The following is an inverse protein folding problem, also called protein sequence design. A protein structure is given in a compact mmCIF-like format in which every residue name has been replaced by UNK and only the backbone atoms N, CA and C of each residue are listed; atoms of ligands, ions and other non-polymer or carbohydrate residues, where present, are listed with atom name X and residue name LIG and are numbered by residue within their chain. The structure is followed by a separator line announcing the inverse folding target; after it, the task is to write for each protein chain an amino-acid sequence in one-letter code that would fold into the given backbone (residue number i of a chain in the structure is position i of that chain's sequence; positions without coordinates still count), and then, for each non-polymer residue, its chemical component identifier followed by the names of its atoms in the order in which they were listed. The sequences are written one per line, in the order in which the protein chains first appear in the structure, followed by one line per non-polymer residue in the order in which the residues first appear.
data_IF_402856430090
#
_entry.id   IF_402856430090
#
_cell.length_a   1.000
_cell.length_b   1.000
_cell.length_c   1.000
_cell.angle_alpha   90.00
_cell.angle_beta   90.00
_cell.angle_gamma   90.00
#
_symmetry.space_group_name_H-M   'P 1'
#
loop_
_entity.id
_entity.type
_entity.pdbx_description
1 polymer ?
#
# COMPACT_ATOMS: atom_id res chain seq x y z
N UNK A 1 -9.75 -6.70 -24.73
CA UNK A 1 -10.99 -6.89 -23.23
C UNK A 1 -12.77 -6.87 -24.34
N UNK A 2 -13.19 -6.09 -25.14
CA UNK A 2 -14.63 -5.58 -25.47
C UNK A 2 -14.49 -7.13 -26.80
N UNK A 3 -13.63 -7.09 -27.57
CA UNK A 3 -13.38 -7.79 -28.83
C UNK A 3 -12.87 -9.51 -29.16
N UNK A 4 -12.32 -9.81 -27.05
CA UNK A 4 -11.87 -11.03 -26.93
C UNK A 4 -13.00 -12.09 -27.02
N UNK A 5 -12.68 -13.38 -27.69
CA UNK A 5 -13.09 -13.93 -28.09
C UNK A 5 -13.44 -15.23 -26.99
N UNK A 6 -12.62 -15.15 -26.00
CA UNK A 6 -12.23 -16.47 -24.68
C UNK A 6 -13.07 -15.78 -23.71
N UNK A 7 -14.13 -14.36 -23.95
CA UNK A 7 -14.66 -13.75 -23.11
C UNK A 7 -16.22 -14.43 -22.56
N UNK A 8 -16.39 -14.70 -21.60
CA UNK A 8 -17.77 -14.99 -20.99
C UNK A 8 -19.01 -14.47 -21.43
N UNK A 9 -19.19 -14.86 -22.22
CA UNK A 9 -20.82 -14.40 -23.12
C UNK A 9 -22.03 -14.44 -22.16
N UNK A 10 -22.36 -15.70 -21.50
CA UNK A 10 -23.41 -15.97 -20.90
C UNK A 10 -23.49 -17.15 -19.17
N UNK A 11 -24.54 -16.47 -18.71
CA UNK A 11 -24.08 -17.65 -17.58
C UNK A 11 -24.10 -19.07 -17.46
N UNK A 12 -23.05 -19.24 -16.50
CA UNK A 12 -23.22 -21.22 -16.83
C UNK A 12 -23.36 -21.69 -15.33
N UNK A 13 -24.31 -22.95 -15.57
CA UNK A 13 -24.26 -23.77 -14.28
C UNK A 13 -23.69 -24.93 -14.06
N UNK A 14 -22.78 -25.06 -12.96
CA UNK A 14 -22.27 -26.04 -12.90
C UNK A 14 -22.92 -27.89 -13.37
N UNK A 15 -22.82 -28.72 -13.71
CA UNK A 15 -23.47 -29.94 -13.91
C UNK A 15 -22.71 -31.06 -13.65
N UNK A 16 -23.31 -32.30 -13.68
CA UNK A 16 -22.40 -33.27 -13.36
C UNK A 16 -22.88 -34.32 -14.40
N UNK A 17 -22.18 -34.92 -15.79
CA UNK A 17 -22.27 -35.68 -16.29
C UNK A 17 -21.49 -36.83 -16.73
N UNK A 18 -21.91 -38.06 -16.64
CA UNK A 18 -20.86 -39.81 -16.64
C UNK A 18 -19.66 -39.32 -15.47
N UNK A 19 -20.02 -38.80 -13.99
CA UNK A 19 -19.33 -38.32 -13.05
C UNK A 19 -18.43 -37.38 -13.12
N UNK A 20 -18.41 -36.49 -14.48
CA UNK A 20 -17.70 -35.41 -14.14
C UNK A 20 -17.95 -33.97 -14.66
N UNK A 21 -17.91 -33.65 -13.49
CA UNK A 21 -18.44 -31.67 -13.32
C UNK A 21 -17.97 -30.97 -14.77
N UNK A 22 -18.77 -30.75 -15.43
CA UNK A 22 -19.19 -29.88 -16.63
C UNK A 22 -20.08 -28.29 -16.55
N UNK A 23 -19.92 -27.57 -17.28
CA UNK A 23 -20.83 -26.71 -17.52
C UNK A 23 -21.71 -26.71 -18.42
N UNK A 24 -23.32 -25.96 -18.28
CA UNK A 24 -24.32 -25.75 -19.24
C UNK A 24 -24.26 -24.02 -19.39
N UNK A 25 -24.83 -23.57 -20.39
CA UNK A 25 -25.20 -22.41 -20.34
C UNK A 25 -26.66 -22.49 -19.65
N UNK A 26 -27.28 -21.24 -19.14
CA UNK A 26 -27.89 -20.84 -18.67
C UNK A 26 -28.85 -19.44 -19.05
N UNK A 27 -30.04 -19.13 -18.68
CA UNK A 27 -30.40 -17.88 -18.74
C UNK A 27 -29.60 -16.97 -17.71
N UNK A 28 -30.26 -15.61 -17.63
CA UNK A 28 -30.24 -15.20 -16.20
C UNK A 28 -30.70 -15.19 -15.36
N UNK A 29 -32.25 -15.29 -15.96
CA UNK A 29 -33.22 -15.61 -14.70
C UNK A 29 -33.03 -17.28 -14.22
N UNK A 30 -32.86 -17.78 -14.84
CA UNK A 30 -32.13 -18.89 -14.10
C UNK A 30 -31.45 -19.03 -13.38
N UNK A 31 -29.99 -18.12 -13.60
CA UNK A 31 -29.17 -17.99 -12.63
C UNK A 31 -29.30 -17.46 -11.55
N UNK A 32 -30.26 -16.26 -12.03
CA UNK A 32 -30.11 -15.27 -10.61
C UNK A 32 -31.15 -15.79 -9.71
N UNK A 33 -32.21 -16.84 -10.28
CA UNK A 33 -33.25 -17.40 -8.86
C UNK A 33 -32.56 -18.56 -8.41
N UNK A 34 -31.86 -19.26 -9.33
CA UNK A 34 -30.89 -20.55 -8.66
C UNK A 34 -30.15 -19.83 -7.31
N UNK A 35 -29.39 -18.57 -7.74
CA UNK A 35 -28.38 -17.72 -6.31
C UNK A 35 -29.29 -17.50 -5.54
N UNK A 36 -30.28 -16.98 -5.73
CA UNK A 36 -31.27 -16.58 -4.82
C UNK A 36 -31.68 -17.38 -3.87
N UNK A 37 -32.15 -18.71 -4.43
CA UNK A 37 -32.71 -19.90 -3.74
C UNK A 37 -31.46 -20.16 -2.87
N UNK A 38 -29.95 -20.65 -2.74
CA UNK A 38 -29.47 -20.89 -2.24
C UNK A 38 -28.97 -19.96 -1.45
N UNK A 39 -28.60 -18.58 -1.16
CA UNK A 39 -28.72 -17.62 -0.26
C UNK A 39 -29.98 -17.46 0.49
N UNK A 40 -31.02 -17.96 0.61
CA UNK A 40 -32.11 -18.18 1.03
C UNK A 40 -31.77 -19.06 2.18
N UNK A 41 -31.87 -20.53 1.44
CA UNK A 41 -31.36 -21.62 2.08
C UNK A 41 -30.38 -21.91 3.02
N UNK A 42 -29.12 -21.14 2.64
CA UNK A 42 -27.89 -20.78 3.49
C UNK A 42 -28.45 -20.09 4.51
N UNK A 43 -28.87 -18.78 4.54
CA UNK A 43 -29.38 -18.28 5.59
C UNK A 43 -30.17 -18.95 6.44
N UNK A 44 -31.63 -19.25 5.91
CA UNK A 44 -32.01 -20.33 7.08
C UNK A 44 -31.89 -21.19 7.51
N UNK A 45 -30.74 -21.77 6.86
CA UNK A 45 -29.90 -22.87 7.85
C UNK A 45 -28.76 -23.00 8.62
N UNK A 46 -27.99 -22.00 8.47
CA UNK A 46 -26.83 -22.01 8.91
C UNK A 46 -26.74 -20.21 9.41
N UNK A 47 -27.04 -19.86 9.07
CA UNK A 47 -27.44 -18.20 9.11
C UNK A 47 -26.69 -17.06 8.43
N UNK A 48 -26.84 -15.82 8.65
CA UNK A 48 -26.25 -15.08 6.96
C UNK A 48 -24.69 -15.00 6.92
N UNK A 49 -24.25 -15.17 8.60
CA UNK A 49 -22.94 -14.84 8.28
C UNK A 49 -21.82 -16.57 7.71
N UNK A 50 -22.59 -17.33 8.09
CA UNK A 50 -21.43 -18.26 6.95
C UNK A 50 -21.41 -18.38 5.47
N UNK A 51 -21.98 -17.28 5.09
CA UNK A 51 -21.82 -16.92 3.77
C UNK A 51 -20.61 -15.68 3.27
N UNK A 52 -19.64 -15.72 2.83
CA UNK A 52 -18.39 -15.14 2.46
C UNK A 52 -18.23 -14.09 1.19
N UNK A 53 -18.15 -12.93 1.42
CA UNK A 53 -17.71 -12.40 0.19
C UNK A 53 -15.98 -12.14 -0.13
N UNK A 54 -15.69 -12.47 -1.41
CA UNK A 54 -14.20 -11.96 -1.76
C UNK A 54 -14.31 -10.92 -2.79
N UNK A 55 -14.09 -9.59 -2.51
CA UNK A 55 -14.40 -8.71 -3.78
C UNK A 55 -13.35 -7.86 -4.37
N UNK A 56 -13.39 -7.60 -5.55
CA UNK A 56 -12.25 -6.36 -6.05
C UNK A 56 -13.35 -5.64 -7.05
N UNK A 57 -12.51 -4.28 -7.11
CA UNK A 57 -13.00 -3.88 -8.57
C UNK A 57 -14.24 -2.79 -7.96
N UNK A 58 -14.41 -2.01 -9.33
CA UNK A 58 -15.40 -1.25 -9.30
C UNK A 58 -17.03 -1.78 -8.79
N UNK A 59 -17.24 -2.92 -9.22
CA UNK A 59 -18.64 -3.66 -8.54
C UNK A 59 -18.31 -4.05 -7.21
N UNK A 60 -17.10 -3.99 -6.48
CA UNK A 60 -17.20 -4.49 -5.00
C UNK A 60 -17.65 -4.34 -4.19
N UNK A 61 -18.10 -2.58 -4.29
CA UNK A 61 -18.94 -1.77 -3.43
C UNK A 61 -21.01 -2.66 -3.37
N UNK A 62 -21.52 -2.51 -4.58
CA UNK A 62 -22.46 -2.75 -4.95
C UNK A 62 -22.85 -4.24 -4.16
N UNK A 63 -21.64 -5.58 -4.41
CA UNK A 63 -21.69 -7.11 -3.78
C UNK A 63 -21.69 -6.47 -2.27
N UNK A 64 -20.87 -5.71 -1.81
CA UNK A 64 -21.05 -5.33 -0.42
C UNK A 64 -22.07 -4.69 -0.07
N UNK A 65 -22.78 -3.85 -0.49
CA UNK A 65 -24.46 -3.78 0.30
C UNK A 65 -25.13 -5.08 -0.09
N UNK A 66 -24.97 -5.77 -1.02
CA UNK A 66 -26.52 -6.52 -0.76
C UNK A 66 -26.07 -7.92 0.11
N UNK A 67 -24.27 -7.74 0.42
CA UNK A 67 -24.38 -9.15 1.65
C UNK A 67 -24.48 -8.50 3.19
N UNK A 68 -24.63 -6.79 3.27
CA UNK A 68 -25.11 -6.56 4.35
C UNK A 68 -26.42 -6.00 4.49
N UNK A 69 -26.88 -6.24 3.30
CA UNK A 69 -28.66 -6.29 3.44
C UNK A 69 -29.17 -7.84 3.63
N UNK A 70 -28.15 -9.12 3.32
CA UNK A 70 -28.25 -10.26 3.27
C UNK A 70 -28.21 -10.65 4.58
N UNK A 71 -27.22 -10.06 5.28
CA UNK A 71 -26.72 -9.96 7.41
C UNK A 71 -25.40 -10.43 7.14
N UNK A 72 -24.58 -10.73 6.37
CA UNK A 72 -23.44 -11.01 6.27
C UNK A 72 -22.42 -10.17 6.40
N UNK A 73 -21.27 -9.51 7.07
CA UNK A 73 -20.41 -8.84 7.63
C UNK A 73 -18.89 -9.54 6.59
N UNK A 74 -19.47 -11.09 6.55
CA UNK A 74 -18.25 -12.05 6.26
C UNK A 74 -17.50 -11.25 5.08
N UNK A 75 -16.64 -10.15 4.82
CA UNK A 75 -16.32 -9.63 3.64
C UNK A 75 -14.98 -9.32 3.72
N UNK A 76 -14.30 -9.96 2.92
CA UNK A 76 -12.91 -9.59 2.98
C UNK A 76 -12.36 -9.28 0.77
N UNK A 77 -11.23 -8.40 1.22
CA UNK A 77 -11.19 -7.86 -0.03
C UNK A 77 -9.24 -8.20 -0.05
N UNK A 78 -8.47 -8.69 -0.66
CA UNK A 78 -6.92 -8.94 -1.47
C UNK A 78 -6.33 -7.67 -1.35
N UNK A 79 -6.81 -6.55 -2.01
CA UNK A 79 -5.88 -5.69 -2.28
C UNK A 79 -5.88 -4.88 -0.88
N UNK A 80 -6.66 -5.09 0.37
CA UNK A 80 -6.56 -4.17 1.57
C UNK A 80 -5.82 -5.42 2.28
N UNK A 81 -6.23 -6.85 2.81
CA UNK A 81 -5.72 -8.08 3.56
C UNK A 81 -3.95 -8.43 3.11
N UNK A 82 -3.50 -7.93 1.79
CA UNK A 82 -2.34 -8.27 1.31
C UNK A 82 -1.79 -7.29 0.62
N UNK A 83 -2.25 -5.94 0.84
CA UNK A 83 -1.97 -5.10 0.20
C UNK A 83 -1.80 -3.69 0.92
N UNK A 84 -3.16 -3.14 0.76
CA UNK A 84 -2.90 -1.77 1.87
C UNK A 84 -2.95 -1.59 3.15
N UNK A 85 -3.45 -3.15 3.96
CA UNK A 85 -4.22 -2.93 4.95
C UNK A 85 -3.11 -2.56 6.89
N UNK A 86 -1.55 -3.07 6.20
CA UNK A 86 -0.74 -2.89 7.15
C UNK A 86 -0.43 -1.09 6.89
N UNK A 87 -0.59 -0.52 5.75
CA UNK A 87 -0.35 0.81 5.53
C UNK A 87 -1.12 1.74 6.05
N UNK A 88 -2.21 1.51 5.90
CA UNK A 88 -3.63 2.23 6.12
C UNK A 88 -4.02 1.97 7.79
N UNK A 89 -3.69 0.97 8.50
CA UNK A 89 -3.39 0.60 9.83
C UNK A 89 -2.35 1.73 10.51
N UNK A 90 -1.53 1.82 10.33
CA UNK A 90 -0.08 2.43 10.63
C UNK A 90 -0.43 4.23 10.87
N UNK A 91 -0.65 4.22 9.18
CA UNK A 91 -1.30 5.70 9.25
C UNK A 91 -2.30 6.45 10.37
N UNK A 92 -3.83 5.41 10.44
CA UNK A 92 -4.76 5.54 10.82
C UNK A 92 -4.09 5.69 12.14
N UNK A 93 -3.42 5.26 12.89
CA UNK A 93 -2.99 5.22 14.00
C UNK A 93 -2.19 6.34 14.48
N UNK A 94 -1.13 6.76 13.68
CA UNK A 94 -0.61 7.77 13.84
C UNK A 94 -1.08 9.47 13.30
N UNK A 95 -1.84 9.12 12.68
CA UNK A 95 -2.60 10.47 11.82
C UNK A 95 -3.69 10.85 12.21
N UNK A 96 -4.96 9.57 12.66
CA UNK A 96 -6.17 9.50 12.65
C UNK A 96 -7.23 9.52 11.18
N UNK A 97 -6.27 9.21 10.48
CA UNK A 97 -6.60 9.29 9.05
C UNK A 97 -6.74 8.04 8.11
N UNK A 98 -7.11 7.98 6.97
CA UNK A 98 -6.88 6.82 5.75
C UNK A 98 -5.83 7.63 5.27
N UNK A 99 -5.02 6.80 4.22
CA UNK A 99 -3.76 7.24 3.17
C UNK A 99 -4.71 7.46 1.97
N UNK A 100 -5.89 6.27 1.84
CA UNK A 100 -6.36 6.27 0.43
C UNK A 100 -5.98 5.50 -0.60
N UNK A 101 -6.22 5.50 -1.84
CA UNK A 101 -6.02 5.25 -3.19
C UNK A 101 -6.56 6.02 -4.44
N UNK A 102 -6.20 6.93 -5.01
CA UNK A 102 -4.48 7.34 -4.96
C UNK A 102 -4.06 7.89 -3.62
N UNK A 103 -3.53 7.47 -3.38
CA UNK A 103 -2.19 8.16 -2.54
C UNK A 103 -2.12 9.66 -2.64
N UNK A 104 -2.37 10.68 -1.20
CA UNK A 104 -1.94 12.20 -1.57
C UNK A 104 -0.81 12.80 -1.41
N UNK A 105 0.07 11.87 -2.66
CA UNK A 105 1.48 12.49 -2.31
C UNK A 105 1.97 14.09 -3.38
N UNK A 106 2.69 14.61 -3.06
CA UNK A 106 2.94 15.82 -3.91
C UNK A 106 4.06 15.26 -5.08
N UNK A 107 4.13 14.37 -5.02
CA UNK A 107 5.86 13.66 -5.97
C UNK A 107 6.39 14.70 -6.58
N UNK A 108 5.36 15.24 -7.53
CA UNK A 108 5.88 16.06 -8.85
C UNK A 108 6.81 17.60 -7.77
N UNK A 109 6.28 17.93 -6.66
CA UNK A 109 6.84 19.19 -6.51
C UNK A 109 8.28 18.85 -5.02
N UNK A 110 8.07 17.75 -5.25
CA UNK A 110 9.21 17.00 -3.87
C UNK A 110 10.67 17.97 -4.26
N UNK A 111 11.74 17.93 -3.41
CA UNK A 111 13.07 17.79 -3.63
C UNK A 111 14.19 16.88 -3.35
N UNK A 112 13.27 15.70 -2.95
CA UNK A 112 13.50 14.50 -2.47
C UNK A 112 12.62 13.44 -2.71
N UNK A 113 12.69 12.73 -2.91
CA UNK A 113 11.88 11.56 -3.45
C UNK A 113 12.55 9.93 -2.44
N UNK A 114 12.61 8.97 -1.56
CA UNK A 114 12.82 7.97 -1.21
C UNK A 114 11.70 6.64 -1.29
N UNK A 115 12.45 6.01 -1.66
CA UNK A 115 11.40 4.95 -2.39
C UNK A 115 11.71 3.21 -1.18
N UNK A 116 11.05 3.59 -0.60
CA UNK A 116 11.28 1.95 0.19
C UNK A 116 10.41 0.77 -0.78
N UNK A 117 10.97 -0.39 -1.39
CA UNK A 117 10.29 -1.07 -1.43
C UNK A 117 9.40 -0.56 -2.86
N UNK A 118 9.18 0.67 -3.26
CA UNK A 118 8.73 1.23 -4.39
C UNK A 118 9.36 0.83 -5.47
N UNK A 119 8.66 0.36 -6.92
CA UNK A 119 9.21 -0.15 -8.27
C UNK A 119 8.35 0.89 -9.42
N UNK A 120 8.45 2.19 -9.04
CA UNK A 120 7.53 3.47 -9.63
C UNK A 120 8.01 2.80 -11.55
N UNK A 121 7.29 2.88 -12.19
CA UNK A 121 7.46 2.53 -13.70
C UNK A 121 7.32 1.01 -14.42
N UNK A 122 7.40 -0.05 -13.39
CA UNK A 122 7.50 -1.30 -13.56
C UNK A 122 5.86 -1.31 -12.95
N UNK A 123 5.58 -1.16 -11.41
CA UNK A 123 3.84 -1.12 -10.99
C UNK A 123 3.75 0.44 -11.88
N UNK A 124 2.68 0.29 -12.96
CA UNK A 124 2.37 1.80 -13.64
C UNK A 124 0.79 2.52 -13.61
N UNK A 125 1.46 2.64 -12.08
CA UNK A 125 0.04 3.66 -11.75
C UNK A 125 0.33 5.07 -12.63
N UNK A 126 -0.38 5.06 -13.44
CA UNK A 126 -0.46 6.11 -14.36
C UNK A 126 0.02 7.76 -13.76
N UNK A 127 -0.71 8.39 -12.74
CA UNK A 127 0.12 9.31 -12.35
C UNK A 127 0.78 9.76 -11.47
N UNK A 128 1.50 8.82 -10.71
CA UNK A 128 2.44 8.52 -10.02
C UNK A 128 3.61 8.33 -10.57
N UNK A 129 3.57 7.77 -12.14
CA UNK A 129 5.14 7.68 -13.12
C UNK A 129 4.97 9.36 -13.79
N UNK A 130 3.94 9.91 -14.19
CA UNK A 130 4.06 11.04 -14.32
C UNK A 130 5.09 12.03 -13.29
N UNK A 131 4.05 11.90 -12.40
CA UNK A 131 4.58 13.06 -11.04
C UNK A 131 6.38 12.36 -11.34
N UNK A 132 6.73 11.35 -10.65
CA UNK A 132 8.18 10.89 -11.00
C UNK A 132 8.52 11.40 -12.08
N UNK A 133 8.08 11.52 -12.94
CA UNK A 133 9.10 11.83 -14.54
C UNK A 133 9.35 12.95 -14.28
N UNK A 134 8.13 14.32 -13.69
CA UNK A 134 8.15 15.39 -14.35
C UNK A 134 9.18 16.36 -12.29
N UNK A 135 9.58 15.31 -11.06
CA UNK A 135 10.00 15.27 -10.24
C UNK A 135 11.91 15.43 -11.16
N UNK A 136 12.20 14.16 -11.52
CA UNK A 136 13.20 14.15 -12.01
C UNK A 136 13.70 15.52 -13.04
N UNK A 137 12.78 15.88 -13.59
CA UNK A 137 13.17 16.87 -15.18
C UNK A 137 13.09 18.19 -13.97
N UNK A 138 12.67 18.20 -13.13
CA UNK A 138 12.54 19.72 -11.57
C UNK A 138 13.85 19.23 -11.03
N UNK A 139 14.85 18.38 -11.20
CA UNK A 139 16.42 18.19 -10.38
C UNK A 139 15.99 17.74 -8.85
N UNK A 140 14.88 17.02 -8.56
CA UNK A 140 14.59 16.11 -7.25
C UNK A 140 15.57 15.47 -7.16
N UNK A 141 16.30 14.64 -5.90
CA UNK A 141 17.07 13.77 -5.57
C UNK A 141 16.19 12.36 -5.25
N UNK A 142 16.17 11.49 -5.97
CA UNK A 142 15.94 10.20 -6.29
C UNK A 142 16.61 9.17 -5.32
N UNK A 143 15.79 8.63 -4.39
CA UNK A 143 16.58 7.63 -3.45
C UNK A 143 15.96 6.04 -3.70
N UNK A 144 16.43 5.25 -3.90
CA UNK A 144 15.64 3.70 -3.90
C UNK A 144 16.26 3.01 -2.98
N UNK A 145 15.50 2.29 -2.06
CA UNK A 145 15.94 1.29 -1.20
C UNK A 145 15.08 -0.05 -1.86
N UNK A 146 15.60 -0.83 -2.26
CA UNK A 146 15.59 -2.16 -2.74
C UNK A 146 15.96 -3.57 -3.21
N UNK A 147 16.35 -4.49 -2.56
CA UNK A 147 17.42 -5.28 -3.14
C UNK A 147 17.76 -6.11 -4.59
N UNK A 148 16.72 -5.57 -5.23
CA UNK A 148 16.95 -5.40 -6.69
C UNK A 148 17.25 -4.02 -7.35
N UNK A 149 18.00 -3.48 -7.97
CA UNK A 149 18.07 -3.27 -8.92
C UNK A 149 16.80 -2.91 -9.79
N UNK A 150 15.29 -1.98 -9.43
CA UNK A 150 14.62 -1.75 -10.48
C UNK A 150 14.51 -0.65 -11.46
N UNK A 151 13.52 -0.71 -12.09
CA UNK A 151 13.85 0.62 -13.17
C UNK A 151 13.63 1.96 -12.35
N UNK A 152 12.93 2.13 -11.14
CA UNK A 152 13.20 3.19 -10.41
C UNK A 152 14.00 3.18 -9.52
N UNK A 153 15.05 2.58 -9.36
CA UNK A 153 16.55 2.63 -9.22
C UNK A 153 17.23 2.71 -10.19
N UNK A 154 17.40 2.71 -11.32
CA UNK A 154 18.07 2.97 -12.33
C UNK A 154 17.66 4.42 -12.66
N UNK A 155 16.94 5.40 -12.71
CA UNK A 155 16.45 6.47 -12.60
C UNK A 155 17.00 7.40 -11.28
N UNK A 156 17.32 6.46 -9.92
CA UNK A 156 17.65 6.77 -9.23
C UNK A 156 19.44 7.78 -8.70
N UNK A 157 19.90 8.46 -8.37
CA UNK A 157 21.05 8.83 -8.22
C UNK A 157 21.72 8.25 -6.73
N UNK A 158 20.50 7.29 -5.94
CA UNK A 158 21.38 6.47 -4.89
C UNK A 158 20.67 5.30 -4.61
N UNK A 159 21.38 4.34 -4.96
CA UNK A 159 20.57 2.95 -4.65
C UNK A 159 20.97 2.18 -3.68
N UNK A 160 20.29 1.64 -2.80
CA UNK A 160 20.62 1.19 -1.67
C UNK A 160 20.15 -0.51 -1.68
N UNK A 161 20.97 -1.13 -1.88
CA UNK A 161 20.84 -2.79 -1.95
C UNK A 161 20.41 -3.39 -0.58
N UNK A 162 19.39 -3.17 0.03
CA UNK A 162 19.18 -3.48 1.62
C UNK A 162 18.38 -5.20 1.45
N UNK A 163 19.53 -5.64 2.66
CA UNK A 163 18.82 -7.09 2.51
C UNK A 163 17.06 -6.79 2.84
N UNK A 164 16.80 -8.30 2.45
CA UNK A 164 15.18 -8.20 2.18
C UNK A 164 14.79 -8.38 4.18
N UNK A 165 13.53 -7.66 4.24
CA UNK A 165 13.00 -7.34 5.34
C UNK A 165 13.99 -6.94 6.82
N UNK A 166 15.01 -5.79 6.18
CA UNK A 166 15.49 -4.80 7.60
C UNK A 166 15.27 -3.60 7.17
N UNK A 167 14.08 -3.50 6.84
CA UNK A 167 13.16 -1.76 6.19
C UNK A 167 13.46 -0.64 7.41
N UNK A 168 12.44 -1.58 8.41
CA UNK A 168 12.44 -0.85 9.95
C UNK A 168 13.84 -0.86 10.66
N UNK A 169 14.62 -1.19 10.60
CA UNK A 169 16.04 -0.70 11.22
C UNK A 169 16.49 0.12 10.43
N UNK A 170 16.55 0.31 9.27
CA UNK A 170 17.23 1.38 7.93
C UNK A 170 16.26 2.86 8.74
N UNK A 171 14.94 2.72 8.97
CA UNK A 171 14.47 3.67 9.23
C UNK A 171 14.01 4.29 10.53
N UNK A 172 15.00 3.16 11.68
CA UNK A 172 15.23 3.71 13.10
C UNK A 172 16.50 4.51 13.21
N UNK A 173 17.26 3.74 12.24
CA UNK A 173 18.47 4.55 11.73
C UNK A 173 18.33 5.78 11.48
N UNK A 174 17.90 6.07 10.65
CA UNK A 174 17.54 7.52 9.96
C UNK A 174 16.62 8.29 11.43
N UNK A 175 15.69 8.34 11.97
CA UNK A 175 15.17 8.79 13.25
C UNK A 175 16.05 8.79 14.18
N UNK A 176 17.54 8.34 14.32
CA UNK A 176 18.53 8.16 14.96
C UNK A 176 19.08 9.54 15.06
N UNK A 177 19.61 9.50 13.64
CA UNK A 177 20.49 10.75 13.01
C UNK A 177 20.01 12.09 13.16
N UNK A 178 18.19 11.87 13.12
CA UNK A 178 17.82 13.07 12.75
C UNK A 178 17.47 13.65 14.08
N UNK A 179 17.17 12.89 15.19
CA UNK A 179 16.86 13.36 16.66
C UNK A 179 18.03 13.93 17.15
N UNK A 180 19.30 13.02 17.23
CA UNK A 180 20.81 13.32 17.55
C UNK A 180 21.26 15.03 17.07
N UNK A 181 21.04 14.64 15.71
CA UNK A 181 21.59 15.87 14.70
C UNK A 181 20.59 17.04 15.11
N UNK A 182 20.03 17.07 15.55
CA UNK A 182 18.56 18.07 15.61
C UNK A 182 18.41 18.47 14.45
N UNK A 183 18.03 17.72 13.40
CA UNK A 183 17.68 17.94 11.66
C UNK A 183 16.50 17.90 11.29
N UNK A 184 15.07 17.59 12.69
CA UNK A 184 13.47 17.55 12.82
C UNK A 184 13.22 19.12 12.58
N UNK A 185 12.34 19.13 12.26
CA UNK A 185 11.57 20.76 12.36
C UNK A 185 10.69 20.69 13.72
N UNK A 186 11.47 21.56 14.41
CA UNK A 186 11.31 21.74 15.81
C UNK A 186 9.74 22.28 16.31
N UNK A 187 9.40 23.27 15.65
CA UNK A 187 7.79 23.75 15.57
C UNK A 187 7.00 22.94 15.66
N UNK A 188 7.35 22.00 13.96
CA UNK A 188 5.88 21.35 13.76
C UNK A 188 5.90 20.36 14.55
N UNK A 189 6.88 19.57 15.10
CA UNK A 189 6.75 18.36 16.17
C UNK A 189 6.23 19.00 17.77
N UNK A 190 6.85 20.39 18.04
CA UNK A 190 6.19 20.75 19.27
C UNK A 190 4.71 21.14 19.00
N UNK A 191 4.27 21.50 18.07
CA UNK A 191 2.88 21.92 17.70
C UNK A 191 1.93 20.76 17.48
N UNK A 192 2.26 19.72 16.83
CA UNK A 192 1.27 18.48 16.02
C UNK A 192 1.71 17.26 16.21
N UNK A 193 2.66 17.34 17.09
CA UNK A 193 3.44 15.36 17.68
C UNK A 193 2.60 15.14 19.20
N UNK A 194 2.62 14.43 19.48
CA UNK A 194 2.62 13.33 20.80
C UNK A 194 3.54 12.69 20.71
N UNK A 195 4.11 11.54 22.47
CA UNK A 195 4.99 10.91 22.20
C UNK A 195 6.47 11.17 21.40
N UNK A 196 6.89 12.44 21.44
CA UNK A 196 8.14 12.70 20.97
C UNK A 196 9.41 12.54 22.03
N UNK A 197 9.22 12.78 22.99
CA UNK A 197 10.25 12.14 23.93
C UNK A 197 10.58 11.19 24.41
N UNK A 198 9.53 10.17 24.36
CA UNK A 198 8.93 8.28 24.50
C UNK A 198 10.19 8.18 23.13
N UNK A 199 10.01 8.73 21.65
CA UNK A 199 10.28 8.34 20.52
C UNK A 199 11.78 8.56 20.35
N UNK A 200 12.16 9.69 21.23
CA UNK A 200 13.64 10.07 20.95
C UNK A 200 14.49 8.63 22.19
N UNK A 201 13.98 8.62 23.36
CA UNK A 201 14.75 8.17 24.43
C UNK A 201 14.63 6.33 23.93
N UNK A 202 13.60 6.02 23.17
CA UNK A 202 13.61 4.65 22.46
C UNK A 202 14.78 4.92 21.42
N UNK A 203 14.55 5.52 20.43
CA UNK A 203 15.36 5.48 19.13
C UNK A 203 17.17 5.91 19.33
N UNK A 204 17.45 6.59 20.44
CA UNK A 204 19.06 6.75 20.99
C UNK A 204 19.90 5.66 21.82
N UNK A 205 18.40 4.83 22.44
CA UNK A 205 19.20 3.67 23.04
C UNK A 205 19.29 3.06 21.95
N UNK A 206 19.39 2.71 20.65
CA UNK A 206 19.52 1.71 19.45
C UNK A 206 20.90 2.20 18.97
N UNK A 207 21.70 3.17 19.10
CA UNK A 207 23.14 2.76 19.38
C UNK A 207 24.05 1.70 19.72
N UNK A 208 23.55 1.63 20.90
CA UNK A 208 24.31 0.34 22.05
C UNK A 208 24.05 -1.00 21.28
N UNK A 209 23.17 -1.42 20.29
CA UNK A 209 22.88 -2.41 19.83
C UNK A 209 23.07 -2.81 18.36
N UNK A 210 24.06 -1.96 17.69
CA UNK A 210 24.65 -2.93 16.45
C UNK A 210 23.75 -1.75 15.15
N UNK A 211 23.42 -1.39 15.32
CA UNK A 211 22.64 -0.78 13.83
C UNK A 211 23.91 0.89 13.23
N UNK A 212 25.49 1.01 14.34
CA UNK A 212 26.28 1.38 13.32
C UNK A 212 26.82 0.73 12.07
N UNK A 213 26.43 -0.82 11.58
CA UNK A 213 26.77 -1.29 10.06
C UNK A 213 25.95 -0.41 9.05
N UNK A 214 24.90 -0.14 9.41
CA UNK A 214 23.83 1.08 8.44
C UNK A 214 24.40 2.74 8.21
N UNK A 215 25.30 2.78 9.23
CA UNK A 215 26.02 4.32 9.38
C UNK A 215 26.49 4.87 8.08
N UNK A 216 27.56 4.29 7.56
CA UNK A 216 27.65 5.00 6.42
C UNK A 216 27.11 5.19 5.45
N UNK A 217 26.06 4.13 5.28
CA UNK A 217 25.15 4.16 4.39
C UNK A 217 24.13 5.83 4.75
N UNK A 218 23.87 5.77 5.80
CA UNK A 218 22.83 6.88 6.41
C UNK A 218 23.99 8.81 6.37
N UNK A 219 25.08 8.54 6.44
CA UNK A 219 25.91 9.53 7.01
C UNK A 219 25.83 10.17 5.41
N UNK A 220 26.25 9.36 4.13
CA UNK A 220 26.24 9.62 2.72
C UNK A 220 25.10 10.37 2.34
N UNK A 221 24.01 9.62 2.78
CA UNK A 221 22.28 10.26 2.67
C UNK A 221 21.97 11.45 3.19
N UNK A 222 22.25 11.90 4.41
CA UNK A 222 22.30 12.88 5.10
C UNK A 222 23.09 14.01 4.56
N UNK A 223 24.22 13.74 4.53
CA UNK A 223 25.06 14.74 3.76
C UNK A 223 24.85 15.16 2.69
N UNK A 224 24.13 14.35 2.08
CA UNK A 224 23.51 14.82 0.63
C UNK A 224 22.35 15.13 0.20
N UNK A 225 21.49 15.43 1.64
CA UNK A 225 20.46 16.01 2.16
C UNK A 225 20.93 17.55 1.66
N UNK A 226 20.20 18.34 1.03
CA UNK A 226 20.14 19.90 0.82
C UNK A 226 21.01 20.42 2.59
N UNK A 227 21.95 21.16 2.10
CA UNK A 227 22.59 21.78 3.75
C UNK A 227 21.59 22.15 4.21
N UNK A 228 20.76 22.64 3.62
CA UNK A 228 19.28 22.74 4.90
C UNK A 228 18.38 21.83 3.91
N UNK A 229 18.08 20.88 4.54
CA UNK A 229 16.56 20.28 4.75
C UNK A 229 15.31 21.25 4.98
N UNK A 230 15.12 21.67 3.74
CA UNK A 230 14.14 22.76 4.29
C UNK A 230 12.76 22.66 4.55
N UNK A 231 12.78 22.09 5.82
CA UNK A 231 11.31 22.50 6.62
C UNK A 231 10.65 23.96 6.27
N UNK A 232 11.27 24.94 6.45
CA UNK A 232 11.21 26.41 6.24
C UNK A 232 10.47 27.06 4.88
N UNK A 233 10.11 25.61 4.08
CA UNK A 233 9.11 25.58 2.68
C UNK A 233 8.49 24.65 2.13
N UNK A 234 7.38 24.62 3.25
CA UNK A 234 6.37 23.48 3.06
C UNK A 234 5.08 23.86 3.43
N UNK A 235 5.14 25.26 3.45
CA UNK A 235 3.93 26.29 3.54
C UNK A 235 3.56 26.83 2.26
#
# INVERSE_FOLDING_TARGET
MYTDEDRLKTPLIRTTINGEQTFREASWEEALDLIASKFKHIKDTYGAESFALLKHGSPGKHLEHLFKAYGSDTIAEPAYAQCRGPREAGFALTYGSWVGSPEPTDIRDTKCLVLIGSHIGENMHNSQVQEMSDAIDNGATIITVDPRFSTAASKSQHWLAIKPATDIALMLAWMHVIIEEGLYDKDYVKRYTTGFEELKDHVLNFTQNGLMALQPLNQKILEKLPEKWPVQRLL
#
